data_IF_824106476667
#
_entry.id   IF_824106476667
#
_cell.length_a   1.000
_cell.length_b   1.000
_cell.length_c   1.000
_cell.angle_alpha   90.00
_cell.angle_beta   90.00
_cell.angle_gamma   90.00
#
_symmetry.space_group_name_H-M   'P 1'
#
loop_
_entity.id
_entity.type
_entity.pdbx_description
1 polymer ?
#
# COMPACT_ATOMS: atom_id res chain seq x y z
N UNK A 1 -0.91 -0.49 -8.09
CA UNK A 1 -0.86 0.00 -6.53
C UNK A 1 -1.23 1.85 -6.93
N UNK A 2 -0.85 2.46 -7.55
CA UNK A 2 -0.90 3.74 -7.67
C UNK A 2 -1.99 4.52 -8.20
N UNK A 3 -2.85 3.78 -8.69
CA UNK A 3 -4.40 3.70 -9.24
C UNK A 3 -4.90 3.50 -7.85
N UNK A 4 -4.88 2.62 -6.98
CA UNK A 4 -5.66 2.74 -5.63
C UNK A 4 -5.27 3.47 -5.00
N UNK A 5 -4.45 4.25 -4.83
CA UNK A 5 -3.74 5.49 -3.73
C UNK A 5 -4.06 6.60 -4.75
N UNK A 6 -4.57 6.88 -5.94
CA UNK A 6 -5.38 7.99 -6.42
C UNK A 6 -6.40 8.35 -6.35
N UNK A 7 -7.03 6.80 -6.45
CA UNK A 7 -8.61 6.52 -5.74
C UNK A 7 -8.70 7.08 -4.87
N UNK A 8 -7.74 6.55 -3.60
CA UNK A 8 -8.33 6.78 -2.02
C UNK A 8 -7.97 8.35 -1.50
N UNK A 9 -6.92 8.58 -2.60
CA UNK A 9 -6.61 10.39 -2.06
C UNK A 9 -7.49 10.98 -3.20
N UNK A 10 -8.49 10.72 -3.70
CA UNK A 10 -8.90 11.59 -4.70
C UNK A 10 -8.61 12.38 -5.99
N UNK A 11 -7.27 12.00 -6.08
CA UNK A 11 -6.28 12.44 -6.97
C UNK A 11 -6.94 12.69 -8.85
N UNK A 12 -7.00 13.97 -9.01
CA UNK A 12 -7.52 13.78 -10.41
C UNK A 12 -6.81 14.17 -11.35
N UNK A 13 -5.40 14.38 -11.02
CA UNK A 13 -3.99 15.12 -12.02
C UNK A 13 -3.33 13.45 -12.98
N UNK A 14 -2.37 14.24 -13.69
CA UNK A 14 -2.11 13.13 -14.93
C UNK A 14 -0.72 12.02 -13.86
N UNK A 15 -1.10 10.86 -13.97
CA UNK A 15 0.08 10.05 -13.39
C UNK A 15 1.14 9.94 -14.59
N UNK A 16 2.05 10.50 -14.51
CA UNK A 16 3.32 10.45 -15.33
C UNK A 16 4.58 9.10 -14.64
N UNK A 17 5.12 8.40 -15.30
CA UNK A 17 5.99 7.61 -14.99
C UNK A 17 7.30 8.03 -15.42
N UNK A 18 8.70 7.92 -15.13
CA UNK A 18 9.93 8.12 -15.43
C UNK A 18 10.67 7.03 -14.88
N UNK A 19 11.01 6.73 -16.46
CA UNK A 19 11.83 5.34 -16.60
C UNK A 19 13.28 5.33 -16.84
N UNK A 20 13.75 6.58 -16.35
CA UNK A 20 14.84 6.65 -16.41
C UNK A 20 16.03 6.37 -15.35
N UNK A 21 15.41 5.61 -14.22
CA UNK A 21 15.63 5.23 -13.20
C UNK A 21 15.63 3.65 -12.85
N UNK A 22 16.73 3.03 -12.15
CA UNK A 22 16.55 1.67 -12.09
C UNK A 22 15.44 1.38 -11.77
N UNK A 23 14.05 0.25 -12.15
CA UNK A 23 13.37 -0.53 -11.47
C UNK A 23 13.60 -1.73 -10.45
N UNK A 24 13.45 -1.32 -9.36
CA UNK A 24 13.71 -1.92 -8.19
C UNK A 24 13.22 -3.56 -8.15
N UNK A 25 13.37 -4.49 -7.03
CA UNK A 25 12.57 -5.88 -7.70
C UNK A 25 11.32 -5.75 -7.48
N UNK A 26 10.20 -6.43 -8.42
CA UNK A 26 9.31 -6.05 -8.82
C UNK A 26 8.30 -6.76 -7.90
N UNK A 27 8.76 -7.81 -6.95
CA UNK A 27 7.84 -8.25 -5.77
C UNK A 27 8.45 -9.10 -4.92
N UNK A 28 8.49 -8.34 -3.75
CA UNK A 28 9.53 -9.34 -2.82
C UNK A 28 8.03 -10.22 -1.87
N UNK A 29 7.50 -11.43 -2.02
CA UNK A 29 6.40 -11.98 -1.53
C UNK A 29 6.44 -12.88 -0.68
N UNK A 30 6.60 -13.23 0.49
CA UNK A 30 6.72 -13.66 1.65
C UNK A 30 5.84 -15.17 1.93
N UNK A 31 6.10 -16.64 2.03
CA UNK A 31 5.37 -17.61 2.03
C UNK A 31 4.82 -17.18 3.97
N UNK A 32 3.68 -16.96 3.89
CA UNK A 32 3.09 -17.10 5.23
C UNK A 32 2.24 -18.50 5.83
N UNK A 33 2.76 -19.59 5.00
CA UNK A 33 2.17 -21.02 5.35
C UNK A 33 3.02 -21.37 6.99
N UNK A 34 4.10 -21.26 7.17
CA UNK A 34 4.44 -21.76 8.76
C UNK A 34 3.97 -20.75 9.64
N UNK A 35 3.61 -19.69 9.16
CA UNK A 35 2.86 -18.62 10.59
C UNK A 35 1.44 -19.20 10.75
N UNK A 36 0.87 -19.69 9.63
CA UNK A 36 -0.55 -20.23 9.67
C UNK A 36 -0.24 -21.51 10.64
N UNK A 37 0.50 -22.36 10.22
CA UNK A 37 0.59 -23.69 11.21
C UNK A 37 0.81 -23.41 12.22
N UNK A 38 1.85 -22.61 12.76
CA UNK A 38 2.12 -22.29 14.18
C UNK A 38 1.58 -21.74 15.02
N UNK A 39 0.86 -20.45 14.19
CA UNK A 39 0.40 -19.64 15.72
C UNK A 39 -1.04 -19.31 14.53
N UNK A 40 -1.61 -20.24 13.88
CA UNK A 40 -2.94 -19.94 13.68
C UNK A 40 -3.16 -18.09 12.89
N UNK A 41 -2.33 -18.01 12.48
CA UNK A 41 -1.84 -16.49 11.92
C UNK A 41 -2.76 -16.07 10.80
N UNK A 42 -3.61 -15.26 10.35
CA UNK A 42 -4.02 -14.76 8.99
C UNK A 42 -3.79 -13.00 9.01
N UNK A 43 -3.60 -12.78 7.99
CA UNK A 43 -3.87 -11.45 8.00
C UNK A 43 -5.54 -11.37 7.72
N UNK A 44 -6.13 -10.16 8.10
CA UNK A 44 -7.98 -10.10 8.56
C UNK A 44 -7.59 -8.43 8.04
N UNK A 45 -6.52 -7.59 7.55
CA UNK A 45 -6.91 -6.78 7.03
C UNK A 45 -6.53 -6.81 5.25
N UNK A 46 -7.20 -6.15 4.99
CA UNK A 46 -7.08 -6.10 3.06
C UNK A 46 -6.21 -5.08 2.75
N UNK A 47 -5.27 -5.29 1.77
CA UNK A 47 -4.77 -4.12 1.09
C UNK A 47 -5.34 -2.99 1.18
N UNK A 48 -6.49 -3.14 0.35
CA UNK A 48 -7.15 -1.40 0.50
C UNK A 48 -7.53 -1.17 2.02
N UNK A 49 -8.06 -1.77 2.85
CA UNK A 49 -8.17 -1.51 4.01
C UNK A 49 -7.16 -0.88 4.91
N UNK A 50 -5.39 -1.62 4.88
CA UNK A 50 -4.67 -1.37 5.65
C UNK A 50 -4.04 0.20 4.71
N UNK A 51 -4.34 0.40 3.38
CA UNK A 51 -4.03 1.82 2.60
C UNK A 51 -4.92 2.69 2.64
N UNK A 52 -6.37 2.21 3.06
CA UNK A 52 -6.92 3.68 3.42
C UNK A 52 -6.85 3.93 5.06
N UNK A 53 -6.62 3.03 5.81
CA UNK A 53 -6.12 3.54 7.45
C UNK A 53 -5.04 4.58 6.91
N UNK A 54 -3.88 3.97 6.47
CA UNK A 54 -2.66 4.70 6.65
C UNK A 54 -2.73 6.08 5.83
N UNK A 55 -3.52 6.30 4.58
CA UNK A 55 -3.71 7.74 4.14
C UNK A 55 -4.84 8.64 4.90
N UNK A 56 -5.32 7.83 5.99
CA UNK A 56 -6.18 8.90 7.00
C UNK A 56 -5.76 9.36 7.87
N UNK A 57 -4.38 8.08 8.76
CA UNK A 57 -3.62 8.63 9.46
C UNK A 57 -2.30 9.42 9.26
N UNK A 58 -2.09 9.64 8.10
CA UNK A 58 -0.92 10.27 7.20
C UNK A 58 -1.78 11.73 7.16
N UNK A 59 -2.97 11.76 6.60
CA UNK A 59 -3.50 13.30 6.57
C UNK A 59 -3.71 13.99 7.95
N UNK A 60 -3.53 12.83 8.91
CA UNK A 60 -3.90 13.46 10.32
C UNK A 60 -2.93 13.98 11.31
N UNK A 61 -1.88 13.48 10.44
CA UNK A 61 -0.27 14.08 11.67
C UNK A 61 0.66 14.59 10.41
N UNK A 62 0.40 14.55 8.82
CA UNK A 62 0.82 15.56 8.45
C UNK A 62 0.25 16.41 8.49
N UNK A 63 1.29 17.85 9.45
CA UNK A 63 0.52 19.16 8.90
C UNK A 63 0.21 19.80 7.94
N UNK A 64 -0.89 19.20 7.55
CA UNK A 64 -1.57 19.66 5.79
C UNK A 64 -2.79 20.11 6.64
N UNK A 65 -3.36 21.38 7.37
CA UNK A 65 -4.10 22.42 7.43
C UNK A 65 -5.21 22.91 6.54
#
# INVERSE_FOLDING_TARGET
>A
MIDLIAKLTGFTGVITWDTDKPDDQPRRCLDTSRALREFGFRATTSFEDGLRKTIEWYKRNANIS
#
